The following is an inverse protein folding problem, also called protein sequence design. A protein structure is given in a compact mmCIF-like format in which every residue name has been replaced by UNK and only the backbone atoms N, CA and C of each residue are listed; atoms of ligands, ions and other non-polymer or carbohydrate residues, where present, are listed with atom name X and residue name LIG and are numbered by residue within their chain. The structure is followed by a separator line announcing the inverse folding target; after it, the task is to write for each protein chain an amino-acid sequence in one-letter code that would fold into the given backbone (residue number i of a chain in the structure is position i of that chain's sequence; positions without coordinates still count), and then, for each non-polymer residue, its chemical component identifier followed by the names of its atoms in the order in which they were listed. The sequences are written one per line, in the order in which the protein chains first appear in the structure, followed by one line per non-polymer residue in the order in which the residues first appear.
data_IF_705767131950
#
_entry.id   IF_705767131950
#
_cell.length_a   1.000
_cell.length_b   1.000
_cell.length_c   1.000
_cell.angle_alpha   90.00
_cell.angle_beta   90.00
_cell.angle_gamma   90.00
#
_symmetry.space_group_name_H-M   'P 1'
#
loop_
_entity.id
_entity.type
_entity.pdbx_description
1 polymer ?
#
# COMPACT_ATOMS: atom_id res chain seq x y z
N UNK A 1 59.35 13.05 84.30
CA UNK A 1 58.30 12.28 84.50
C UNK A 1 58.20 11.36 82.94
N UNK A 2 58.27 9.92 83.44
CA UNK A 2 58.47 8.78 82.06
C UNK A 2 56.77 8.48 82.40
N UNK A 3 56.20 7.08 81.33
CA UNK A 3 56.66 6.77 80.29
C UNK A 3 55.68 7.07 79.21
N UNK A 4 55.03 6.13 78.67
CA UNK A 4 55.82 4.63 77.32
C UNK A 4 55.23 4.73 75.83
N UNK A 5 55.30 3.94 75.54
CA UNK A 5 54.91 3.32 74.09
C UNK A 5 54.00 1.70 74.65
N UNK A 6 53.88 1.16 73.16
CA UNK A 6 53.07 1.33 72.54
C UNK A 6 52.18 0.41 71.76
N UNK A 7 52.10 0.45 70.38
CA UNK A 7 51.39 -0.54 69.59
C UNK A 7 49.58 -0.64 69.21
N UNK A 8 49.48 -0.98 67.77
CA UNK A 8 48.49 -1.93 66.71
C UNK A 8 47.07 -2.04 66.80
N UNK A 9 46.77 -2.02 65.34
CA UNK A 9 45.22 -2.26 64.74
C UNK A 9 44.29 -1.37 64.81
N UNK A 10 43.42 -1.11 63.53
CA UNK A 10 42.91 -2.13 63.16
C UNK A 10 42.36 -1.51 61.22
N UNK A 11 42.20 -2.09 60.51
CA UNK A 11 41.61 -2.22 59.12
C UNK A 11 40.26 -1.36 59.24
N UNK A 12 40.40 -0.21 57.93
CA UNK A 12 40.27 -1.13 56.45
C UNK A 12 40.04 -0.03 55.19
N UNK A 13 40.45 -0.33 54.04
CA UNK A 13 40.43 0.36 52.75
C UNK A 13 38.79 0.34 51.91
N UNK A 14 38.23 1.68 51.48
CA UNK A 14 37.56 1.56 50.85
C UNK A 14 37.78 1.71 48.80
N UNK A 15 37.49 0.17 48.49
CA UNK A 15 37.49 0.42 47.21
C UNK A 15 36.61 0.65 45.97
N UNK A 16 37.41 1.69 45.72
CA UNK A 16 36.84 1.47 43.85
C UNK A 16 35.02 1.87 43.42
N UNK A 17 34.37 2.86 43.61
CA UNK A 17 33.70 3.00 43.28
C UNK A 17 33.05 3.11 41.09
N UNK A 18 33.89 2.91 40.11
CA UNK A 18 34.57 2.79 38.70
C UNK A 18 33.98 1.83 38.41
N UNK A 19 33.41 0.87 38.75
CA UNK A 19 32.73 -0.63 38.46
C UNK A 19 31.53 -0.21 38.06
N UNK A 20 31.02 0.45 38.65
CA UNK A 20 28.99 0.67 38.85
C UNK A 20 28.22 1.50 37.57
N UNK A 21 29.17 2.17 36.83
CA UNK A 21 28.77 2.50 35.30
C UNK A 21 29.15 2.21 34.24
N UNK A 22 30.07 0.85 34.45
CA UNK A 22 30.39 0.16 33.21
C UNK A 22 29.46 -0.93 33.10
N UNK A 23 28.95 -1.49 34.49
CA UNK A 23 27.64 -2.61 34.66
C UNK A 23 26.11 -1.77 33.79
N UNK A 24 25.86 -0.93 34.12
CA UNK A 24 24.93 0.02 33.74
C UNK A 24 24.83 -0.47 32.03
N UNK A 25 25.68 0.59 31.51
CA UNK A 25 25.95 0.64 30.29
C UNK A 25 26.45 -0.60 29.33
N UNK A 26 26.49 -1.97 30.32
CA UNK A 26 26.43 -3.45 29.21
C UNK A 26 25.28 -3.88 29.43
N UNK A 27 24.12 -3.82 30.32
CA UNK A 27 22.98 -4.13 30.45
C UNK A 27 22.25 -3.07 29.32
N UNK A 28 22.21 -1.79 29.09
CA UNK A 28 21.21 -1.26 28.02
C UNK A 28 21.51 -1.96 26.85
N UNK A 29 22.92 -1.70 26.68
CA UNK A 29 23.32 -2.24 24.84
C UNK A 29 23.20 -3.42 24.92
N UNK A 30 23.04 -4.77 25.93
CA UNK A 30 21.87 -6.27 25.63
C UNK A 30 20.96 -5.87 25.25
N UNK A 31 20.14 -4.88 26.57
CA UNK A 31 18.58 -5.37 26.06
C UNK A 31 18.29 -4.41 24.69
N UNK A 32 18.93 -3.41 24.35
CA UNK A 32 18.76 -2.88 23.14
C UNK A 32 19.19 -3.91 21.50
N UNK A 33 20.27 -4.36 21.97
CA UNK A 33 20.48 -5.91 20.78
C UNK A 33 19.64 -6.59 20.94
N UNK A 34 19.10 -7.35 21.67
CA UNK A 34 17.75 -8.14 21.42
C UNK A 34 16.59 -7.82 20.99
N UNK A 35 16.59 -6.44 21.24
CA UNK A 35 15.21 -5.52 20.88
C UNK A 35 15.28 -5.63 19.11
N UNK A 36 16.68 -4.86 19.22
CA UNK A 36 17.09 -4.78 17.28
C UNK A 36 16.86 -6.05 16.62
N UNK A 37 16.69 -7.24 17.81
CA UNK A 37 16.87 -8.70 16.71
C UNK A 37 15.39 -8.98 16.42
N UNK A 38 14.62 -8.92 17.75
CA UNK A 38 13.26 -8.74 17.63
C UNK A 38 12.38 -8.38 16.10
N UNK A 39 12.95 -7.09 16.11
CA UNK A 39 12.71 -6.32 15.26
C UNK A 39 12.88 -6.70 14.17
N UNK A 40 14.09 -6.88 13.79
CA UNK A 40 14.81 -7.66 12.35
C UNK A 40 14.27 -8.44 12.38
N UNK A 41 13.68 -9.50 13.40
CA UNK A 41 12.92 -10.89 12.92
C UNK A 41 11.93 -10.59 12.22
N UNK A 42 10.87 -9.64 13.38
CA UNK A 42 9.64 -9.73 12.65
C UNK A 42 9.46 -9.03 11.28
N UNK A 43 10.42 -7.73 11.14
CA UNK A 43 10.80 -7.08 9.45
C UNK A 43 10.39 -8.30 8.68
N UNK A 44 11.90 -9.21 8.95
CA UNK A 44 11.80 -10.27 7.55
C UNK A 44 10.28 -11.72 7.71
N UNK A 45 9.67 -11.19 9.10
CA UNK A 45 8.50 -12.15 9.21
C UNK A 45 7.09 -11.87 7.54
N UNK A 46 7.11 -10.21 8.13
CA UNK A 46 6.11 -9.03 7.58
C UNK A 46 6.48 -8.99 6.29
N UNK A 47 7.76 -9.62 5.41
CA UNK A 47 8.10 -8.69 4.05
C UNK A 47 7.72 -10.11 2.98
N UNK A 48 7.08 -9.82 2.66
CA UNK A 48 6.31 -10.48 1.26
C UNK A 48 7.69 -11.16 0.78
N UNK A 49 7.39 -12.73 -0.14
CA UNK A 49 8.76 -13.31 -0.30
C UNK A 49 8.63 -12.70 -1.91
N UNK A 50 10.10 -12.30 -3.04
CA UNK A 50 10.35 -11.97 -3.57
C UNK A 50 9.56 -12.72 -5.09
N UNK A 51 9.70 -13.90 -5.11
CA UNK A 51 8.95 -14.94 -5.92
C UNK A 51 7.21 -14.68 -5.73
N UNK A 52 7.11 -14.95 -4.59
CA UNK A 52 5.74 -15.12 -4.69
C UNK A 52 4.87 -13.63 -4.90
N UNK A 53 5.78 -12.25 -4.43
CA UNK A 53 5.02 -10.95 -5.41
C UNK A 53 5.36 -10.93 -6.71
N UNK A 54 6.26 -11.76 -7.06
CA UNK A 54 6.49 -11.45 -8.83
C UNK A 54 5.06 -12.30 -9.30
N UNK A 55 5.42 -13.50 -8.90
CA UNK A 55 4.39 -14.60 -9.29
C UNK A 55 2.65 -13.89 -9.47
N UNK A 56 2.75 -13.23 -8.36
CA UNK A 56 1.17 -12.08 -8.35
C UNK A 56 0.87 -11.19 -9.14
N UNK A 57 2.29 -10.56 -8.84
CA UNK A 57 1.95 -9.11 -10.35
C UNK A 57 2.28 -9.99 -11.59
N UNK A 58 2.98 -10.89 -11.69
CA UNK A 58 2.49 -11.30 -13.59
C UNK A 58 1.31 -12.04 -13.54
N UNK A 59 0.32 -12.80 -13.06
CA UNK A 59 -0.72 -12.86 -12.79
C UNK A 59 -1.61 -11.77 -12.81
N UNK A 60 -1.64 -10.85 -12.06
CA UNK A 60 -2.35 -9.84 -12.16
C UNK A 60 -2.45 -8.96 -12.99
N UNK A 61 -0.96 -8.28 -13.41
CA UNK A 61 -1.04 -7.50 -14.63
C UNK A 61 -1.50 -8.28 -16.04
N UNK A 62 -1.54 -9.30 -16.55
CA UNK A 62 -2.46 -9.75 -17.15
C UNK A 62 -3.70 -9.75 -17.41
N UNK A 63 -3.98 -10.00 -16.02
CA UNK A 63 -5.72 -9.78 -15.78
C UNK A 63 -5.95 -8.53 -15.72
N UNK A 64 -5.60 -7.21 -15.71
CA UNK A 64 -5.26 -6.13 -15.79
C UNK A 64 -5.41 -5.46 -17.38
N UNK A 65 -4.46 -5.94 -17.92
CA UNK A 65 -4.20 -5.53 -19.32
C UNK A 65 -5.35 -6.04 -20.31
N UNK A 66 -5.70 -7.41 -20.23
CA UNK A 66 -7.08 -7.93 -20.78
C UNK A 66 -8.11 -7.16 -20.78
N UNK A 67 -8.53 -6.92 -19.41
CA UNK A 67 -9.90 -5.64 -18.80
C UNK A 67 -9.44 -4.43 -19.49
N UNK A 68 -8.47 -3.48 -19.12
CA UNK A 68 -8.10 -2.30 -19.87
C UNK A 68 -8.36 -2.63 -21.95
N UNK A 69 -7.98 -3.47 -22.21
CA UNK A 69 -7.94 -3.72 -23.33
C UNK A 69 -8.86 -3.85 -24.10
N UNK A 70 -10.38 -4.98 -23.34
CA UNK A 70 -11.70 -5.08 -23.84
C UNK A 70 -12.55 -3.90 -23.40
N UNK A 71 -12.17 -3.08 -22.20
CA UNK A 71 -13.03 -1.92 -22.05
C UNK A 71 -12.56 -1.00 -23.12
N UNK A 72 -11.55 -0.81 -24.01
CA UNK A 72 -11.22 0.40 -24.33
C UNK A 72 -11.69 0.18 -26.35
N UNK A 73 -12.00 -1.04 -26.50
CA UNK A 73 -12.52 -1.51 -27.41
C UNK A 73 -14.06 -1.62 -27.71
N UNK A 74 -14.70 -1.37 -26.35
CA UNK A 74 -16.30 -1.59 -26.67
C UNK A 74 -17.00 -0.33 -25.79
N UNK A 75 -16.00 0.31 -24.91
CA UNK A 75 -16.39 1.93 -24.06
C UNK A 75 -15.94 3.09 -25.21
N UNK A 76 -16.70 3.66 -25.53
CA UNK A 76 -16.30 5.06 -26.43
C UNK A 76 -15.54 5.82 -25.47
N UNK A 77 -15.74 6.64 -24.23
CA UNK A 77 -15.17 6.81 -23.22
C UNK A 77 -14.27 6.92 -22.46
N UNK A 78 -14.08 5.45 -22.68
CA UNK A 78 -12.71 4.98 -21.72
C UNK A 78 -11.30 4.57 -22.88
N UNK A 79 -11.43 4.94 -24.26
CA UNK A 79 -10.58 4.65 -25.38
C UNK A 79 -9.10 5.32 -25.30
N UNK A 80 -9.35 6.14 -23.72
CA UNK A 80 -8.11 7.33 -23.54
C UNK A 80 -7.35 6.96 -22.17
N UNK A 81 -8.07 6.16 -21.44
CA UNK A 81 -7.46 5.49 -19.93
C UNK A 81 -6.43 5.78 -20.11
N UNK A 82 -5.50 6.07 -18.68
CA UNK A 82 -4.41 5.36 -18.46
C UNK A 82 -4.42 4.80 -16.96
N UNK A 83 -3.50 3.92 -17.23
CA UNK A 83 -3.17 3.52 -16.03
C UNK A 83 -2.42 3.88 -15.33
N UNK A 84 -3.19 4.17 -13.90
CA UNK A 84 -1.80 4.60 -12.73
C UNK A 84 -0.93 3.62 -11.86
N UNK A 85 -0.20 3.91 -11.61
CA UNK A 85 1.10 2.70 -10.68
C UNK A 85 0.37 3.10 -9.41
N UNK A 86 -0.28 3.67 -9.14
CA UNK A 86 -0.73 4.06 -7.53
C UNK A 86 -1.16 3.27 -6.48
N UNK A 87 -1.08 2.88 -5.42
CA UNK A 87 -2.13 1.96 -4.86
C UNK A 87 -0.38 1.18 -3.90
N UNK A 88 -0.99 0.82 -2.44
CA UNK A 88 -0.28 0.22 -2.01
C UNK A 88 0.75 -1.43 -2.35
N UNK A 89 0.51 -1.56 -3.14
CA UNK A 89 1.29 -2.55 -4.43
C UNK A 89 2.35 -1.88 -4.66
N UNK A 90 2.17 -0.95 -5.64
CA UNK A 90 3.63 0.22 -6.56
C UNK A 90 4.16 0.54 -5.08
N UNK A 91 3.42 0.71 -4.17
CA UNK A 91 4.73 1.11 -3.30
C UNK A 91 5.56 0.15 -1.99
N UNK A 92 4.82 -0.55 -2.28
CA UNK A 92 5.66 -1.69 -1.47
C UNK A 92 5.60 -1.37 0.08
N UNK A 93 3.92 -1.19 0.37
CA UNK A 93 3.88 -0.87 1.67
C UNK A 93 2.56 -2.35 1.98
N UNK A 94 2.09 -3.19 1.24
CA UNK A 94 1.62 -4.47 1.84
C UNK A 94 3.21 -5.49 2.26
N UNK A 95 2.26 -6.26 3.22
CA UNK A 95 3.12 -6.75 4.02
C UNK A 95 2.30 -8.34 4.04
N UNK A 96 2.87 -9.37 5.16
CA UNK A 96 2.61 -10.92 4.69
C UNK A 96 2.18 -11.16 3.23
N UNK A 97 1.60 -11.11 2.69
CA UNK A 97 0.94 -11.64 1.52
C UNK A 97 0.84 -11.05 0.36
N UNK A 98 0.68 -11.49 -0.68
CA UNK A 98 0.45 -10.17 -1.97
C UNK A 98 -1.11 -10.55 -2.56
N UNK A 99 -1.93 -10.71 -1.94
CA UNK A 99 -3.41 -11.12 -1.75
C UNK A 99 -4.40 -9.81 -2.08
N UNK A 100 -4.07 -8.57 -2.15
CA UNK A 100 -4.92 -7.38 -2.64
C UNK A 100 -4.06 -6.27 -3.43
N UNK A 101 -4.68 -6.15 -4.31
CA UNK A 101 -4.03 -5.28 -5.54
C UNK A 101 -5.28 -4.44 -5.86
N UNK A 102 -4.36 -2.58 -5.62
CA UNK A 102 -5.17 -1.24 -5.74
C UNK A 102 -5.00 -0.65 -7.41
N UNK A 103 -5.81 -0.68 -8.35
CA UNK A 103 -5.72 0.10 -9.79
C UNK A 103 -6.61 0.99 -9.93
N UNK A 104 -5.96 2.39 -10.07
CA UNK A 104 -6.39 3.00 -10.63
C UNK A 104 -6.32 3.19 -12.16
N UNK A 105 -7.45 3.90 -12.60
CA UNK A 105 -7.74 4.30 -13.92
C UNK A 105 -8.17 6.02 -14.17
N UNK A 106 -7.36 6.60 -14.85
CA UNK A 106 -7.06 7.75 -15.11
C UNK A 106 -7.95 8.19 -16.29
N UNK A 107 -9.38 8.84 -16.24
CA UNK A 107 -9.86 9.11 -17.97
C UNK A 107 -9.53 10.28 -17.81
N UNK A 108 -8.92 11.12 -19.27
CA UNK A 108 -8.57 12.16 -19.83
C UNK A 108 -9.90 12.55 -19.51
N UNK A 109 -9.92 14.31 -19.40
CA UNK A 109 -11.55 15.02 -19.54
C UNK A 109 -10.53 16.22 -19.92
N UNK A 110 -11.71 17.07 -20.49
CA UNK A 110 -11.09 18.34 -20.83
C UNK A 110 -12.19 19.40 -19.29
N UNK A 111 -11.52 20.64 -19.63
CA UNK A 111 -12.32 21.52 -19.04
C UNK A 111 -14.11 21.41 -18.18
N UNK A 112 -13.63 21.10 -17.00
CA UNK A 112 -14.73 20.61 -16.30
C UNK A 112 -15.08 21.85 -15.15
N UNK A 113 -16.22 21.68 -14.85
CA UNK A 113 -16.66 23.04 -13.82
C UNK A 113 -17.08 21.89 -12.74
N UNK A 114 -16.26 22.46 -11.58
CA UNK A 114 -16.19 21.74 -10.05
C UNK A 114 -17.10 22.47 -8.96
N UNK A 115 -18.58 22.08 -8.59
CA UNK A 115 -18.51 22.66 -7.39
C UNK A 115 -18.81 21.39 -6.06
N UNK A 116 -18.53 22.42 -5.00
CA UNK A 116 -17.87 21.36 -3.63
C UNK A 116 -19.74 21.14 -3.34
N UNK A 117 -19.54 19.30 -3.09
CA UNK A 117 -20.58 18.84 -2.64
C UNK A 117 -20.60 18.79 -0.77
N UNK A 118 -21.26 19.54 -0.01
CA UNK A 118 -21.32 20.18 1.61
C UNK A 118 -20.25 20.40 1.80
N UNK A 119 -19.53 20.19 3.03
CA UNK A 119 -18.40 21.05 4.02
C UNK A 119 -17.15 21.10 3.84
N UNK A 120 -17.00 19.93 3.74
CA UNK A 120 -15.75 19.01 4.32
C UNK A 120 -14.55 19.37 3.27
N UNK A 121 -15.07 19.30 2.07
CA UNK A 121 -14.04 19.34 0.74
C UNK A 121 -13.62 18.13 0.20
N UNK A 122 -14.00 17.03 0.53
CA UNK A 122 -13.64 16.12 0.00
C UNK A 122 -14.30 15.31 -0.87
N UNK A 123 -15.85 16.80 -1.12
CA UNK A 123 -17.12 15.66 -2.33
C UNK A 123 -17.04 16.83 -3.03
N UNK A 124 -17.69 16.73 -4.64
CA UNK A 124 -17.96 17.54 -5.57
C UNK A 124 -18.25 16.79 -6.63
N UNK A 125 -19.22 18.20 -6.92
CA UNK A 125 -20.37 17.86 -8.01
C UNK A 125 -19.88 18.36 -9.49
N UNK A 126 -19.71 17.44 -10.49
CA UNK A 126 -18.79 17.44 -11.63
C UNK A 126 -19.75 18.18 -12.94
N UNK A 127 -19.15 19.18 -13.48
CA UNK A 127 -20.27 19.72 -14.82
C UNK A 127 -19.10 19.63 -15.98
N UNK A 128 -19.54 19.19 -17.29
CA UNK A 128 -18.81 19.39 -18.73
C UNK A 128 -18.95 20.94 -18.94
N UNK A 129 -17.96 21.58 -19.42
CA UNK A 129 -18.06 22.53 -20.06
C UNK A 129 -17.96 22.16 -21.65
N UNK A 130 -18.74 23.07 -22.53
CA UNK A 130 -18.61 22.96 -24.16
C UNK A 130 -17.75 22.13 -25.07
N UNK A 131 -18.19 21.28 -25.54
CA UNK A 131 -17.66 20.30 -25.78
C UNK A 131 -18.66 19.05 -26.53
N UNK A 132 -17.59 18.00 -27.13
CA UNK A 132 -18.48 17.06 -27.71
C UNK A 132 -17.61 15.92 -27.41
N UNK A 133 -17.79 15.70 -25.62
CA UNK A 133 -17.37 14.53 -24.83
C UNK A 133 -18.20 13.62 -25.04
N UNK A 134 -17.80 12.25 -24.96
CA UNK A 134 -18.33 10.76 -25.07
C UNK A 134 -18.94 11.06 -23.70
N UNK A 135 -18.48 11.34 -22.43
CA UNK A 135 -19.51 11.91 -20.90
C UNK A 135 -20.72 12.23 -21.38
N UNK A 136 -20.84 13.02 -22.38
CA UNK A 136 -22.44 13.77 -22.36
C UNK A 136 -23.18 13.13 -22.09
N UNK A 137 -23.33 11.73 -22.35
CA UNK A 137 -24.37 10.93 -22.35
C UNK A 137 -25.32 10.49 -20.79
N UNK A 138 -24.00 10.89 -19.47
CA UNK A 138 -24.13 10.47 -18.08
C UNK A 138 -24.57 12.32 -17.82
N UNK A 139 -24.77 12.37 -18.13
CA UNK A 139 -25.35 14.23 -17.29
C UNK A 139 -26.84 14.43 -16.65
N UNK A 140 -27.07 14.77 -15.78
CA UNK A 140 -27.85 14.73 -14.79
C UNK A 140 -28.42 16.23 -14.63
N UNK A 141 -29.05 17.08 -14.98
CA UNK A 141 -29.03 18.23 -14.66
C UNK A 141 -28.01 19.25 -14.29
N UNK A 142 -27.02 18.80 -15.62
CA UNK A 142 -25.76 19.28 -16.12
C UNK A 142 -24.91 18.77 -15.06
N UNK A 143 -25.17 18.07 -14.44
CA UNK A 143 -24.01 17.10 -13.22
C UNK A 143 -23.81 16.04 -13.81
N UNK A 144 -22.22 14.99 -13.70
CA UNK A 144 -21.83 13.97 -14.43
C UNK A 144 -22.42 13.04 -13.12
N UNK A 145 -23.21 12.18 -13.70
CA UNK A 145 -23.75 11.11 -12.80
C UNK A 145 -22.77 9.78 -12.90
N UNK A 146 -22.26 9.87 -11.47
CA UNK A 146 -20.70 9.04 -11.48
C UNK A 146 -21.11 7.78 -10.99
N UNK A 147 -22.65 7.41 -10.97
CA UNK A 147 -23.39 5.94 -10.77
C UNK A 147 -23.47 5.32 -12.20
N UNK A 148 -24.14 6.10 -13.27
CA UNK A 148 -24.75 5.86 -14.75
C UNK A 148 -23.10 5.31 -15.60
N UNK A 149 -21.85 6.37 -15.52
CA UNK A 149 -20.76 5.75 -15.59
C UNK A 149 -19.93 4.89 -14.62
N UNK A 150 -20.37 4.51 -13.68
CA UNK A 150 -19.78 2.83 -12.78
C UNK A 150 -20.20 1.83 -13.31
N UNK A 151 -21.93 2.04 -13.56
CA UNK A 151 -22.64 0.59 -13.88
C UNK A 151 -22.24 0.44 -15.37
N UNK A 152 -22.07 1.32 -16.59
CA UNK A 152 -21.47 0.52 -17.75
C UNK A 152 -20.36 0.20 -17.59
N UNK A 153 -19.45 0.64 -16.75
CA UNK A 153 -18.11 -0.21 -16.45
C UNK A 153 -18.30 -0.97 -15.98
N UNK A 154 -18.94 -1.21 -14.91
CA UNK A 154 -18.80 -2.59 -14.01
C UNK A 154 -19.73 -3.61 -15.17
N UNK A 155 -20.46 -3.66 -16.00
CA UNK A 155 -20.75 -4.46 -16.90
C UNK A 155 -20.29 -4.87 -18.04
N UNK A 156 -19.33 -4.10 -18.09
CA UNK A 156 -18.32 -4.06 -19.85
C UNK A 156 -17.06 -5.27 -18.70
N UNK A 157 -16.72 -4.72 -17.59
CA UNK A 157 -15.51 -5.48 -16.67
C UNK A 157 -16.58 -7.00 -16.29
N UNK A 158 -17.58 -6.89 -15.63
CA UNK A 158 -18.35 -8.35 -15.79
C UNK A 158 -18.54 -9.55 -16.90
N UNK A 159 -18.45 -8.35 -18.24
CA UNK A 159 -18.44 -9.29 -19.84
C UNK A 159 -17.10 -9.66 -19.39
N UNK A 160 -16.31 -9.21 -19.55
CA UNK A 160 -14.59 -8.99 -19.71
C UNK A 160 -14.22 -11.16 -18.70
N UNK A 161 -14.51 -10.42 -17.72
CA UNK A 161 -14.35 -11.60 -16.53
C UNK A 161 -15.05 -12.78 -16.94
N UNK A 162 -16.20 -13.16 -17.69
CA UNK A 162 -17.00 -14.41 -18.23
C UNK A 162 -15.87 -14.52 -19.14
N UNK A 163 -15.96 -13.94 -20.17
CA UNK A 163 -14.96 -14.05 -21.24
C UNK A 163 -13.54 -15.02 -20.60
N UNK A 164 -12.95 -14.59 -19.83
CA UNK A 164 -11.40 -14.90 -18.93
C UNK A 164 -11.87 -16.07 -18.80
N UNK A 165 -13.13 -16.66 -17.79
CA UNK A 165 -13.66 -17.74 -17.36
C UNK A 165 -13.64 -18.34 -18.20
N UNK A 166 -14.69 -18.33 -19.34
CA UNK A 166 -15.39 -19.16 -20.47
C UNK A 166 -13.70 -19.82 -20.92
N UNK A 167 -12.53 -18.83 -21.37
CA UNK A 167 -11.15 -19.50 -21.95
C UNK A 167 -10.68 -20.24 -21.33
N UNK A 168 -10.37 -20.12 -19.93
CA UNK A 168 -9.50 -20.96 -18.99
C UNK A 168 -10.79 -22.29 -18.93
N UNK A 169 -11.77 -22.37 -18.97
CA UNK A 169 -12.74 -23.47 -18.30
C UNK A 169 -12.27 -24.26 -20.11
N UNK A 170 -12.36 -23.95 -20.91
CA UNK A 170 -12.39 -24.43 -22.46
C UNK A 170 -10.84 -25.22 -22.72
N UNK A 171 -10.04 -24.19 -22.39
CA UNK A 171 -8.23 -24.83 -22.12
C UNK A 171 -8.13 -25.74 -21.35
N UNK A 172 -8.87 -25.75 -19.92
CA UNK A 172 -8.88 -27.48 -19.38
C UNK A 172 -9.81 -28.62 -19.80
N UNK A 173 -10.41 -28.59 -21.11
CA UNK A 173 -11.31 -29.43 -21.60
C UNK A 173 -10.21 -29.85 -22.99
N UNK A 174 -9.21 -29.33 -23.41
CA UNK A 174 -8.55 -29.41 -24.63
C UNK A 174 -6.83 -30.34 -24.16
N UNK A 175 -6.58 -29.73 -22.98
CA UNK A 175 -5.16 -30.53 -22.42
C UNK A 175 -6.05 -31.89 -21.44
#
# INVERSE_FOLDING_TARGET
MTPEAPKETTKDSPKTTKARKRSARKRSGKTKAAVDSILLTTLNKLKIKKNDRANAADIINKIISKIIEHVKQNIDWFKEVEKLSTGSYYENLKICNPDEFDVMLAIPVDRVDIAPFGNDGAYYSVGLKRGKSPLHKFLDNDTLSASKMLDEFREEVKKCVKLIETCIRVCRFIL
#
